data_IF_202857313394
#
_entry.id   IF_202857313394
#
_cell.length_a   1.000
_cell.length_b   1.000
_cell.length_c   1.000
_cell.angle_alpha   90.00
_cell.angle_beta   90.00
_cell.angle_gamma   90.00
#
_symmetry.space_group_name_H-M   'P 1'
#
loop_
_entity.id
_entity.type
_entity.pdbx_description
1 polymer ?
#
# COMPACT_ATOMS: atom_id res chain seq x y z
N UNK A 1 -9.79 -3.71 23.16
CA UNK A 1 -9.95 -2.52 24.13
C UNK A 1 -9.25 -2.12 25.12
N UNK A 2 -8.83 -0.68 25.13
CA UNK A 2 -7.62 -0.07 25.88
C UNK A 2 -8.24 -0.38 27.04
N UNK A 3 -7.88 -0.82 28.24
CA UNK A 3 -7.92 -1.00 29.59
C UNK A 3 -8.14 0.04 30.53
N UNK A 4 -7.21 1.23 30.39
CA UNK A 4 -6.64 2.66 30.47
C UNK A 4 -6.17 3.47 29.65
N UNK A 5 -6.85 4.42 30.13
CA UNK A 5 -6.97 5.51 28.87
C UNK A 5 -5.69 6.64 29.82
N UNK A 6 -4.76 6.87 29.39
CA UNK A 6 -3.44 7.66 29.17
C UNK A 6 -3.39 8.80 29.83
N UNK A 7 -4.39 9.45 29.52
CA UNK A 7 -4.92 11.11 30.42
C UNK A 7 -3.65 12.00 29.69
N UNK A 8 -3.99 13.41 30.00
CA UNK A 8 -2.88 14.30 29.92
C UNK A 8 -2.09 14.00 31.27
N UNK A 9 -2.19 13.91 32.04
CA UNK A 9 -1.03 13.60 33.09
C UNK A 9 -0.21 12.08 32.80
N UNK A 10 0.11 11.07 32.38
CA UNK A 10 -0.01 10.15 31.71
C UNK A 10 0.91 10.34 30.83
N UNK A 11 0.30 11.04 29.77
CA UNK A 11 1.01 10.98 28.56
C UNK A 11 1.99 12.16 28.74
N UNK A 12 1.64 13.35 29.40
CA UNK A 12 3.21 14.39 29.85
C UNK A 12 4.07 13.82 30.21
N UNK A 13 4.26 12.84 31.32
CA UNK A 13 4.84 12.20 32.04
C UNK A 13 5.53 11.35 31.12
N UNK A 14 5.33 10.42 30.82
CA UNK A 14 5.90 9.66 29.54
C UNK A 14 6.21 10.10 28.12
N UNK A 15 6.19 11.49 28.24
CA UNK A 15 6.76 12.28 26.98
C UNK A 15 8.00 13.02 27.64
N UNK A 16 7.65 13.43 29.15
CA UNK A 16 9.15 14.06 29.83
C UNK A 16 9.92 12.59 30.28
N UNK A 17 9.93 11.27 30.49
CA UNK A 17 10.81 10.89 30.94
C UNK A 17 11.69 10.32 29.24
N UNK A 18 10.82 10.23 27.85
CA UNK A 18 11.49 10.06 26.70
C UNK A 18 12.44 11.41 26.35
N UNK A 19 12.17 12.69 26.79
CA UNK A 19 12.75 13.71 26.45
C UNK A 19 14.14 13.33 27.70
N UNK A 20 14.04 13.61 28.80
CA UNK A 20 14.81 12.92 29.80
C UNK A 20 15.83 12.40 29.27
N UNK A 21 15.61 11.35 28.60
CA UNK A 21 16.43 9.81 28.14
C UNK A 21 17.22 10.23 27.10
N UNK A 22 16.12 11.13 25.97
CA UNK A 22 17.66 11.55 24.68
C UNK A 22 18.60 12.23 25.34
N UNK A 23 18.35 13.14 26.37
CA UNK A 23 19.38 14.16 27.00
C UNK A 23 20.21 13.00 27.73
N UNK A 24 20.12 12.68 28.41
CA UNK A 24 21.44 11.98 29.05
C UNK A 24 22.12 10.97 27.92
N UNK A 25 21.60 10.66 27.23
CA UNK A 25 22.29 9.34 25.69
C UNK A 25 23.37 10.47 25.07
N UNK A 26 23.56 11.92 24.84
CA UNK A 26 24.16 12.73 24.28
C UNK A 26 26.02 13.05 25.21
N UNK A 27 25.93 12.17 26.44
CA UNK A 27 27.12 12.60 26.91
C UNK A 27 28.57 11.54 26.28
N UNK A 28 27.83 11.04 25.19
CA UNK A 28 29.28 9.70 24.36
C UNK A 28 30.08 10.37 22.93
N UNK A 29 30.93 11.25 23.49
CA UNK A 29 32.03 11.83 22.10
C UNK A 29 32.64 11.55 21.06
N UNK A 30 31.28 11.30 20.08
CA UNK A 30 31.37 11.27 18.63
C UNK A 30 31.21 12.74 18.19
N UNK A 31 32.06 13.25 17.12
CA UNK A 31 31.08 14.68 16.23
C UNK A 31 29.96 13.72 15.45
N UNK A 32 28.92 14.17 16.38
CA UNK A 32 27.37 13.82 15.37
C UNK A 32 26.81 14.38 14.60
N UNK A 33 27.07 14.77 13.39
CA UNK A 33 26.99 15.70 12.91
C UNK A 33 25.40 15.72 13.09
N UNK A 34 25.05 17.36 12.49
CA UNK A 34 23.44 18.01 12.64
C UNK A 34 22.21 17.16 12.44
N UNK A 35 22.43 16.25 11.16
CA UNK A 35 21.57 15.47 10.50
C UNK A 35 21.12 14.39 11.67
N UNK A 36 22.08 14.05 11.97
CA UNK A 36 22.03 12.44 13.00
C UNK A 36 21.34 13.40 14.24
N UNK A 37 22.04 14.45 15.02
CA UNK A 37 21.01 14.81 15.56
C UNK A 37 19.65 15.16 15.62
N UNK A 38 18.99 15.74 15.04
CA UNK A 38 17.83 15.48 14.14
C UNK A 38 17.11 14.68 13.65
N UNK A 39 17.54 13.79 12.85
CA UNK A 39 17.11 12.91 12.09
C UNK A 39 16.45 11.55 13.49
N UNK A 40 17.47 11.20 14.44
CA UNK A 40 17.30 10.38 14.98
C UNK A 40 16.06 10.33 15.91
N UNK A 41 15.41 11.45 16.60
CA UNK A 41 14.33 11.71 17.33
C UNK A 41 13.45 11.83 16.44
N UNK A 42 13.40 12.44 15.51
CA UNK A 42 12.34 12.32 14.41
C UNK A 42 12.01 10.61 13.92
N UNK A 43 12.56 9.80 13.54
CA UNK A 43 12.70 8.50 13.10
C UNK A 43 12.12 7.62 14.60
N UNK A 44 12.43 8.24 15.89
CA UNK A 44 12.00 7.26 17.10
C UNK A 44 10.67 7.73 17.08
N UNK A 45 10.08 8.80 17.34
CA UNK A 45 9.20 9.60 17.10
C UNK A 45 8.01 9.60 15.62
N UNK A 46 8.68 8.57 14.81
CA UNK A 46 8.10 8.48 13.41
C UNK A 46 6.36 8.58 13.24
N UNK A 47 5.78 7.39 14.00
CA UNK A 47 4.84 7.30 14.45
C UNK A 47 4.16 8.32 14.49
N UNK A 48 4.14 8.93 15.73
CA UNK A 48 2.73 10.06 15.84
C UNK A 48 3.02 11.32 15.19
N UNK A 49 4.73 11.47 14.40
CA UNK A 49 4.87 12.55 13.53
C UNK A 49 4.30 12.29 11.88
N UNK A 50 4.14 11.51 11.83
CA UNK A 50 3.62 10.89 10.63
C UNK A 50 2.01 10.67 10.73
N UNK A 51 1.18 10.39 12.01
CA UNK A 51 -0.33 10.18 11.77
C UNK A 51 -0.98 11.64 11.91
N UNK A 52 0.22 12.58 12.71
CA UNK A 52 -0.53 14.03 12.81
C UNK A 52 -0.26 14.46 11.38
N UNK A 53 0.97 14.53 10.97
CA UNK A 53 1.34 15.20 9.67
C UNK A 53 0.37 14.84 8.82
N UNK A 54 0.14 13.41 8.61
CA UNK A 54 -0.67 13.14 7.26
C UNK A 54 -2.17 13.47 7.77
N UNK A 55 -2.86 13.29 8.86
CA UNK A 55 -4.25 13.99 9.19
C UNK A 55 -4.17 15.35 8.98
N UNK A 56 -3.71 16.09 9.58
CA UNK A 56 -3.50 17.75 9.05
C UNK A 56 -3.09 18.40 7.52
N UNK A 57 -2.42 17.66 6.91
CA UNK A 57 -1.89 17.43 5.50
C UNK A 57 -3.76 17.13 4.67
N UNK A 58 -4.35 16.08 4.89
CA UNK A 58 -5.56 15.45 4.69
C UNK A 58 -6.73 16.79 4.70
N UNK A 59 -7.11 16.67 6.36
CA UNK A 59 -7.81 17.60 6.85
C UNK A 59 -7.89 18.80 5.97
N UNK A 60 -6.41 19.84 5.91
CA UNK A 60 -6.27 20.73 5.78
C UNK A 60 -6.92 20.85 3.73
N UNK A 61 -6.57 19.96 3.07
CA UNK A 61 -6.56 19.48 1.82
C UNK A 61 -8.11 19.46 1.50
N UNK A 62 -8.86 18.86 2.94
CA UNK A 62 -10.30 18.82 2.65
C UNK A 62 -11.02 20.17 3.35
N UNK A 63 -10.33 20.83 3.09
CA UNK A 63 -10.96 22.11 3.64
C UNK A 63 -11.52 21.91 5.20
N UNK A 64 -11.23 21.48 5.93
CA UNK A 64 -11.16 20.94 7.55
C UNK A 64 -10.01 21.87 8.62
N UNK A 65 -11.04 22.10 9.51
CA UNK A 65 -9.77 22.62 10.71
C UNK A 65 -8.61 21.47 11.06
N UNK A 66 -7.52 21.61 11.41
CA UNK A 66 -6.28 20.60 11.89
C UNK A 66 -7.00 20.20 13.52
N UNK A 67 -7.81 21.11 13.87
CA UNK A 67 -8.33 21.15 15.63
C UNK A 67 -9.35 20.51 15.44
N UNK A 68 -10.07 19.62 14.92
CA UNK A 68 -11.40 18.75 14.96
C UNK A 68 -10.96 17.47 15.83
N UNK A 69 -11.64 17.20 16.35
CA UNK A 69 -11.59 15.44 16.72
C UNK A 69 -12.20 14.25 15.84
N UNK A 70 -11.94 13.63 15.18
CA UNK A 70 -12.10 12.87 14.10
C UNK A 70 -11.75 11.06 14.45
N UNK A 71 -12.54 10.08 13.19
CA UNK A 71 -11.61 8.72 13.31
C UNK A 71 -10.99 8.59 12.06
N UNK A 72 -10.03 9.80 11.43
CA UNK A 72 -9.05 9.64 10.22
C UNK A 72 -7.63 9.59 10.30
N UNK A 73 -7.58 9.22 11.97
CA UNK A 73 -6.06 8.60 12.33
C UNK A 73 -5.97 7.44 11.49
N UNK A 74 -4.27 7.23 11.09
CA UNK A 74 -3.94 5.88 10.27
C UNK A 74 -4.20 4.65 10.99
N UNK A 75 -4.42 4.62 12.47
CA UNK A 75 -5.05 3.32 12.99
C UNK A 75 -6.05 2.74 12.85
N UNK A 76 -7.45 4.09 12.57
CA UNK A 76 -9.02 4.30 12.25
C UNK A 76 -8.67 3.61 10.47
N UNK A 77 -7.92 4.33 9.86
CA UNK A 77 -8.12 4.17 8.11
C UNK A 77 -7.53 2.40 8.24
N UNK A 78 -6.23 2.24 8.95
CA UNK A 78 -6.39 0.35 8.93
C UNK A 78 -7.40 -0.12 8.96
N UNK A 79 -8.40 0.29 10.05
CA UNK A 79 -9.30 -0.51 10.27
C UNK A 79 -10.75 -0.44 9.72
N UNK A 80 -10.48 0.67 9.09
CA UNK A 80 -11.22 1.10 7.91
C UNK A 80 -11.34 0.16 6.41
N UNK A 81 -10.16 -0.41 6.37
CA UNK A 81 -9.53 -0.89 5.13
C UNK A 81 -9.85 -2.25 5.44
N UNK A 82 -10.07 -2.89 6.75
CA UNK A 82 -10.85 -4.39 7.12
C UNK A 82 -10.17 -4.96 7.97
N UNK A 83 -8.66 -4.36 8.38
CA UNK A 83 -7.89 -4.99 9.48
C UNK A 83 -8.65 -4.63 10.50
N UNK A 84 -8.92 -6.12 11.50
CA UNK A 84 -9.43 -6.06 12.57
C UNK A 84 -8.20 -4.94 13.55
N UNK A 85 -8.63 -4.76 14.93
CA UNK A 85 -8.24 -3.62 15.91
C UNK A 85 -6.76 -4.21 16.21
N UNK A 86 -6.62 -5.35 16.35
CA UNK A 86 -5.10 -6.00 16.93
C UNK A 86 -4.29 -6.09 15.83
N UNK A 87 -4.89 -6.01 14.79
CA UNK A 87 -4.02 -6.44 13.70
C UNK A 87 -2.97 -4.63 13.32
N UNK A 88 -4.17 -4.12 13.41
CA UNK A 88 -4.28 -2.45 12.86
C UNK A 88 -2.66 -1.89 14.00
N UNK A 89 -2.98 -2.23 15.32
CA UNK A 89 -2.28 -2.00 16.13
C UNK A 89 -0.57 -2.71 16.13
N UNK A 90 -0.77 -4.06 15.68
CA UNK A 90 0.49 -4.89 15.45
C UNK A 90 1.27 -4.52 14.09
N UNK A 91 0.66 -3.73 13.36
CA UNK A 91 1.05 -3.17 12.04
C UNK A 91 1.90 -2.02 12.31
N UNK A 92 1.12 -0.86 13.56
CA UNK A 92 1.70 0.13 13.74
C UNK A 92 2.95 0.07 14.92
N UNK A 93 3.16 -1.37 15.58
CA UNK A 93 3.79 -1.53 16.24
C UNK A 93 5.31 -1.94 15.19
N UNK A 94 4.83 -2.90 14.20
CA UNK A 94 5.96 -2.88 13.46
C UNK A 94 6.61 -1.83 12.79
N UNK A 95 6.03 -0.91 12.01
CA UNK A 95 6.44 0.30 11.58
C UNK A 95 7.34 0.96 12.62
N UNK A 96 7.06 0.82 13.87
CA UNK A 96 7.65 1.57 15.22
C UNK A 96 8.93 0.89 15.03
N UNK A 97 9.13 -0.28 14.96
CA UNK A 97 10.57 -1.29 15.18
C UNK A 97 11.57 -0.81 13.95
N UNK A 98 10.50 -1.05 12.22
CA UNK A 98 11.73 -0.35 11.68
C UNK A 98 12.22 0.79 11.77
N UNK A 99 11.12 1.41 12.36
CA UNK A 99 11.94 3.37 12.08
C UNK A 99 13.18 3.39 13.60
N UNK A 100 12.63 2.58 14.39
CA UNK A 100 13.75 2.56 15.64
C UNK A 100 14.63 1.84 15.47
N UNK A 101 15.02 0.48 14.10
CA UNK A 101 16.35 0.25 13.67
C UNK A 101 16.93 0.88 12.90
N UNK A 102 15.96 1.29 12.22
CA UNK A 102 16.59 2.48 11.08
C UNK A 102 17.23 3.65 12.08
N UNK A 103 16.55 4.30 12.94
CA UNK A 103 17.46 5.54 13.72
C UNK A 103 18.58 4.50 14.41
N UNK A 104 18.63 3.48 14.66
CA UNK A 104 19.75 2.90 14.75
C UNK A 104 20.65 2.65 14.20
N UNK A 105 20.50 2.44 13.35
CA UNK A 105 21.74 2.56 12.17
C UNK A 105 21.94 4.00 11.53
N UNK A 106 21.19 4.90 11.42
CA UNK A 106 21.48 6.01 11.49
C UNK A 106 22.52 6.81 12.66
N UNK A 107 22.42 6.08 13.81
CA UNK A 107 22.91 6.84 14.98
C UNK A 107 24.73 6.00 14.29
N UNK A 108 24.75 5.42 13.84
CA UNK A 108 26.24 4.53 13.72
C UNK A 108 26.76 4.85 12.13
N UNK A 109 26.00 4.79 11.10
CA UNK A 109 26.54 5.48 9.94
C UNK A 109 26.90 7.02 9.65
N UNK A 110 27.51 7.09 8.43
CA UNK A 110 28.00 8.03 8.15
C UNK A 110 26.76 9.31 7.73
N UNK A 111 27.18 10.64 7.47
CA UNK A 111 25.57 11.61 7.12
C UNK A 111 25.02 11.00 6.15
N UNK A 112 26.06 10.73 4.34
CA UNK A 112 25.48 10.05 3.07
C UNK A 112 24.47 8.92 3.14
N UNK A 113 24.92 7.77 3.78
CA UNK A 113 24.90 6.50 4.05
C UNK A 113 23.53 6.37 4.84
N UNK A 114 23.22 7.89 6.02
CA UNK A 114 22.22 7.36 6.73
C UNK A 114 20.88 8.55 5.55
N UNK A 115 21.63 9.41 4.83
CA UNK A 115 20.45 10.10 4.44
C UNK A 115 20.10 9.30 2.91
N UNK A 116 20.83 7.98 2.69
CA UNK A 116 20.51 7.03 1.51
C UNK A 116 19.02 6.37 1.98
N UNK A 117 19.58 5.43 3.41
CA UNK A 117 18.43 4.89 4.03
C UNK A 117 17.18 5.88 4.66
N UNK A 118 17.19 6.84 4.77
CA UNK A 118 16.28 8.25 5.38
C UNK A 118 15.25 8.27 3.99
N UNK A 119 15.81 8.59 3.06
CA UNK A 119 15.11 9.00 1.89
C UNK A 119 14.62 7.56 1.28
N UNK A 120 15.10 6.57 1.05
CA UNK A 120 14.59 5.00 0.84
C UNK A 120 12.97 5.17 1.79
N UNK A 121 13.38 5.27 3.23
CA UNK A 121 12.12 5.28 4.19
C UNK A 121 11.09 6.19 3.62
N UNK A 122 11.51 7.60 3.71
CA UNK A 122 10.66 8.05 3.35
C UNK A 122 9.21 7.78 2.20
N UNK A 123 10.58 7.02 1.37
CA UNK A 123 9.46 6.18 -0.47
C UNK A 123 8.14 5.90 0.20
N UNK A 124 8.87 4.20 0.72
CA UNK A 124 8.07 3.69 1.62
C UNK A 124 6.78 4.23 2.31
N UNK A 125 7.22 4.87 3.09
CA UNK A 125 6.03 6.12 3.93
C UNK A 125 5.30 6.79 2.82
N UNK A 126 5.79 7.05 2.01
CA UNK A 126 4.61 8.11 0.67
C UNK A 126 3.93 7.22 0.08
N UNK A 127 4.33 6.25 -0.31
CA UNK A 127 3.49 5.03 -0.74
C UNK A 127 2.14 4.92 -0.13
N UNK A 128 3.02 4.42 1.43
CA UNK A 128 1.71 4.21 2.29
C UNK A 128 0.66 5.18 2.54
N UNK A 129 0.95 6.58 2.40
CA UNK A 129 0.45 7.40 3.04
C UNK A 129 -0.60 7.53 1.82
N UNK A 130 -0.02 7.68 0.63
CA UNK A 130 -0.92 8.13 -0.94
C UNK A 130 -1.95 6.58 -0.59
N UNK A 131 -1.44 5.62 -0.23
CA UNK A 131 -2.44 4.38 -0.68
C UNK A 131 -3.41 5.11 0.66
N UNK A 132 -3.16 4.94 1.82
CA UNK A 132 -4.38 5.66 2.87
C UNK A 132 -5.30 6.86 2.71
N UNK A 133 -4.46 7.05 1.82
CA UNK A 133 -5.74 8.86 1.83
C UNK A 133 -6.78 8.41 0.37
N UNK A 134 -6.22 7.57 -0.19
CA UNK A 134 -7.64 6.72 -1.03
C UNK A 134 -8.80 6.14 -0.08
N UNK A 135 -8.34 5.64 1.34
CA UNK A 135 -9.23 5.08 2.07
C UNK A 135 -10.53 6.38 2.45
N UNK A 136 -11.97 6.08 1.79
CA UNK A 136 -12.52 6.82 2.09
C UNK A 136 -13.05 6.92 3.52
N UNK A 137 -12.82 7.73 4.56
CA UNK A 137 -13.56 7.59 6.34
C UNK A 137 -14.96 8.92 6.70
N UNK A 138 -14.86 9.31 5.14
CA UNK A 138 -15.69 10.14 4.95
C UNK A 138 -17.03 10.51 3.85
N UNK A 139 -18.15 10.23 3.93
CA UNK A 139 -19.16 10.11 2.67
C UNK A 139 -18.99 10.93 1.82
N UNK A 140 -19.56 10.61 0.95
CA UNK A 140 -19.46 11.49 -0.32
C UNK A 140 -20.02 12.71 -0.66
N UNK A 141 -20.92 12.89 0.44
CA UNK A 141 -21.20 14.37 0.39
C UNK A 141 -20.69 15.28 1.05
N UNK A 142 -19.24 14.74 1.76
CA UNK A 142 -18.32 15.78 2.29
C UNK A 142 -17.16 15.73 0.99
N UNK A 143 -17.03 15.34 0.32
CA UNK A 143 -16.35 15.05 -0.99
C UNK A 143 -16.39 16.59 -1.78
N UNK A 144 -18.11 16.35 -2.17
CA UNK A 144 -18.68 17.62 -3.11
C UNK A 144 -18.35 18.76 -2.59
N UNK A 145 -18.82 19.22 -1.07
CA UNK A 145 -18.62 20.01 -0.22
C UNK A 145 -17.40 20.51 -0.37
N UNK A 146 -16.13 19.98 -0.35
CA UNK A 146 -14.95 20.21 -0.08
C UNK A 146 -14.22 20.97 -1.34
N UNK A 147 -15.03 19.90 -2.69
CA UNK A 147 -14.40 20.25 -3.99
C UNK A 147 -14.95 21.03 -4.67
N UNK A 148 -16.25 22.09 -3.51
CA UNK A 148 -16.50 23.87 -4.06
C UNK A 148 -16.38 24.66 -3.03
N UNK A 149 -15.33 24.17 -2.09
CA UNK A 149 -14.45 25.42 -1.19
C UNK A 149 -13.15 25.28 -1.63
N UNK A 150 -12.68 24.59 -2.09
CA UNK A 150 -10.66 24.89 -1.92
C UNK A 150 -10.41 24.35 -3.58
N UNK A 151 -9.76 25.70 -4.23
CA UNK A 151 -9.05 25.11 -5.26
C UNK A 151 -7.72 24.23 -5.37
N UNK A 152 -7.31 23.94 -3.90
CA UNK A 152 -6.46 23.42 -4.16
C UNK A 152 -6.35 22.07 -3.81
N UNK A 153 -7.59 21.29 -3.53
CA UNK A 153 -8.47 20.28 -3.24
C UNK A 153 -9.12 20.31 -4.73
N UNK A 154 -9.54 20.79 -5.80
CA UNK A 154 -9.74 20.61 -7.05
C UNK A 154 -8.77 20.51 -7.93
N UNK A 155 -7.39 21.49 -7.74
CA UNK A 155 -6.15 21.00 -8.45
C UNK A 155 -5.56 19.84 -8.31
N UNK A 156 -5.49 19.24 -6.65
CA UNK A 156 -4.95 18.15 -6.64
C UNK A 156 -5.28 16.80 -7.00
N UNK A 157 -7.28 16.85 -6.94
CA UNK A 157 -7.60 15.84 -7.33
C UNK A 157 -7.40 15.89 -9.10
N UNK A 158 -7.75 16.81 -9.64
CA UNK A 158 -7.25 16.59 -11.00
C UNK A 158 -5.58 16.46 -11.28
N UNK A 159 -4.55 16.74 -10.73
CA UNK A 159 -3.40 15.69 -11.03
C UNK A 159 -3.82 14.65 -10.43
N UNK A 160 -4.12 14.23 -9.09
CA UNK A 160 -4.63 12.36 -9.08
C UNK A 160 -5.01 12.21 -9.99
N UNK A 161 -5.79 12.74 -10.78
CA UNK A 161 -7.13 12.19 -11.75
C UNK A 161 -5.81 12.11 -12.95
N UNK A 162 -4.61 12.69 -13.19
CA UNK A 162 -3.65 12.52 -14.11
C UNK A 162 -2.57 11.87 -13.31
N UNK A 163 -2.99 10.38 -12.98
CA UNK A 163 -2.07 9.13 -12.75
C UNK A 163 -0.53 9.43 -13.29
N UNK A 164 -0.20 9.52 -14.52
CA UNK A 164 1.00 9.89 -15.24
C UNK A 164 1.86 10.71 -14.74
N UNK A 165 1.57 12.24 -14.00
CA UNK A 165 2.41 13.13 -13.16
C UNK A 165 2.71 11.90 -12.11
N UNK A 166 2.45 11.49 -11.62
CA UNK A 166 2.65 10.59 -10.27
C UNK A 166 3.23 10.05 -10.37
N UNK A 167 3.31 9.08 -11.35
CA UNK A 167 4.24 7.92 -11.66
C UNK A 167 5.58 8.69 -12.02
N UNK A 168 5.76 9.97 -13.21
CA UNK A 168 6.77 9.96 -13.61
C UNK A 168 7.32 11.10 -12.53
N UNK A 169 6.83 11.85 -11.17
CA UNK A 169 7.66 12.44 -10.12
C UNK A 169 8.44 11.10 -9.51
N UNK A 170 7.27 10.12 -9.11
CA UNK A 170 7.89 9.06 -7.70
C UNK A 170 9.00 8.27 -8.98
N UNK A 171 8.91 7.92 -10.46
CA UNK A 171 9.84 7.50 -11.34
C UNK A 171 11.39 8.43 -11.17
N UNK A 172 11.18 9.78 -10.98
CA UNK A 172 12.19 10.50 -10.96
C UNK A 172 12.45 10.62 -9.60
N UNK A 173 12.06 10.68 -8.27
CA UNK A 173 13.19 10.15 -7.23
C UNK A 173 13.28 8.98 -7.04
N UNK A 174 13.02 7.93 -7.52
CA UNK A 174 13.45 6.42 -7.33
C UNK A 174 15.01 6.12 -8.29
N UNK A 175 14.79 6.93 -9.71
CA UNK A 175 16.01 7.41 -10.35
C UNK A 175 17.18 7.88 -9.71
N UNK A 176 16.80 9.04 -8.88
CA UNK A 176 18.00 9.82 -8.05
C UNK A 176 18.16 9.34 -6.77
N UNK A 177 17.53 8.70 -6.42
CA UNK A 177 17.81 7.77 -4.98
C UNK A 177 18.67 6.77 -5.65
N UNK A 178 17.84 5.93 -6.60
CA UNK A 178 19.19 4.70 -7.39
C UNK A 178 20.30 4.93 -7.44
N UNK A 179 20.73 6.25 -8.38
CA UNK A 179 21.56 6.67 -8.64
C UNK A 179 22.84 7.21 -7.07
N UNK A 180 22.11 8.11 -6.37
CA UNK A 180 22.60 8.27 -5.30
C UNK A 180 23.33 7.13 -4.35
N UNK A 181 22.28 6.17 -4.12
CA UNK A 181 22.80 4.76 -3.21
C UNK A 181 23.72 4.56 -4.34
N UNK A 182 23.56 3.87 -5.29
CA UNK A 182 25.03 3.61 -6.14
C UNK A 182 26.12 4.11 -5.80
N UNK A 183 26.37 5.46 -5.87
CA UNK A 183 27.63 6.43 -5.37
C UNK A 183 27.93 6.14 -3.38
N UNK A 184 26.89 5.95 -2.51
CA UNK A 184 27.56 5.89 -1.16
C UNK A 184 27.52 4.17 -1.16
N UNK A 185 27.22 3.42 -1.61
CA UNK A 185 27.31 1.44 -1.93
C UNK A 185 28.69 1.83 -2.38
N UNK A 186 29.38 2.05 -3.21
CA UNK A 186 31.00 2.13 -4.19
C UNK A 186 31.58 3.07 -2.95
N UNK A 187 31.57 3.87 -2.48
CA UNK A 187 32.43 5.06 -1.81
C UNK A 187 32.44 5.61 -0.88
N UNK A 188 30.58 5.38 0.19
CA UNK A 188 30.61 5.93 1.24
C UNK A 188 30.49 6.80 1.25
N UNK A 189 31.04 7.38 2.20
CA UNK A 189 30.65 8.92 2.22
C UNK A 189 31.63 9.87 1.11
N UNK A 190 30.72 10.19 0.02
CA UNK A 190 31.93 10.66 -1.61
C UNK A 190 31.37 12.30 -1.38
N UNK A 191 30.42 12.93 -0.01
CA UNK A 191 30.50 14.49 -0.47
C UNK A 191 31.96 15.36 -0.27
N UNK A 192 32.99 15.08 0.55
CA UNK A 192 33.94 15.71 0.20
C UNK A 192 35.15 15.40 -0.68
N UNK A 193 34.78 14.25 -1.70
CA UNK A 193 35.18 13.75 -3.00
C UNK A 193 34.69 14.64 -4.13
N UNK A 194 36.18 14.53 -5.41
CA UNK A 194 35.39 14.87 -6.62
C UNK A 194 34.04 13.79 -7.27
N UNK A 195 33.52 12.96 -6.22
CA UNK A 195 32.28 12.05 -6.94
C UNK A 195 31.15 13.26 -6.95
N UNK A 196 31.42 13.80 -5.67
CA UNK A 196 29.94 14.70 -5.56
C UNK A 196 29.68 15.81 -6.89
N UNK A 197 30.37 16.17 -6.76
CA UNK A 197 30.39 16.80 -8.41
C UNK A 197 30.44 15.79 -9.49
N UNK A 198 30.57 15.18 -9.82
CA UNK A 198 30.82 14.18 -10.88
C UNK A 198 28.77 13.91 -10.62
N UNK A 199 28.64 13.65 -9.41
CA UNK A 199 27.17 13.33 -9.57
C UNK A 199 26.21 14.04 -9.74
N UNK A 200 26.64 15.32 -9.13
CA UNK A 200 25.70 16.55 -9.42
C UNK A 200 25.61 17.02 -11.01
N UNK A 201 27.16 16.82 -11.97
CA UNK A 201 26.65 17.23 -13.25
C UNK A 201 26.14 16.20 -14.21
N UNK A 202 26.07 14.52 -13.83
CA UNK A 202 25.85 13.42 -14.20
C UNK A 202 24.26 13.29 -14.13
N UNK A 203 23.57 13.70 -12.68
CA UNK A 203 22.33 13.53 -12.45
C UNK A 203 21.02 13.82 -13.34
N UNK A 204 21.00 14.99 -13.89
CA UNK A 204 19.79 15.99 -14.38
C UNK A 204 20.16 15.35 -15.64
N UNK A 205 20.96 14.50 -16.48
CA UNK A 205 21.38 14.16 -18.11
C UNK A 205 20.83 12.63 -17.48
N UNK A 206 21.10 12.05 -16.03
CA UNK A 206 20.61 10.64 -16.02
C UNK A 206 18.70 10.42 -15.81
N UNK A 207 18.56 11.40 -14.81
CA UNK A 207 16.89 11.77 -15.17
C UNK A 207 16.34 11.62 -16.38
N UNK A 208 16.78 12.86 -16.95
CA UNK A 208 16.02 12.82 -18.53
C UNK A 208 16.12 11.58 -19.85
N UNK A 209 17.68 11.01 -19.16
CA UNK A 209 17.56 9.97 -20.40
C UNK A 209 16.74 8.44 -20.11
N UNK A 210 16.32 8.49 -18.78
CA UNK A 210 15.74 7.31 -18.51
C UNK A 210 14.74 7.02 -18.02
N UNK A 211 13.85 8.71 -18.12
CA UNK A 211 12.56 8.75 -18.29
C UNK A 211 11.91 9.13 -19.67
N UNK A 212 13.01 9.21 -20.32
CA UNK A 212 12.94 9.01 -22.18
C UNK A 212 12.55 7.83 -22.23
N UNK A 213 13.51 7.07 -21.74
CA UNK A 213 13.61 5.38 -22.09
C UNK A 213 12.47 4.53 -21.53
N UNK A 214 12.01 5.03 -20.18
CA UNK A 214 10.76 4.75 -20.06
C UNK A 214 9.59 5.04 -20.52
N UNK A 215 9.29 5.83 -21.35
CA UNK A 215 8.26 6.22 -21.80
C UNK A 215 8.37 5.91 -23.72
N UNK A 216 9.51 5.48 -23.57
CA UNK A 216 9.67 4.50 -25.19
C UNK A 216 10.00 3.01 -24.82
N UNK A 217 9.93 2.60 -23.82
CA UNK A 217 9.74 1.24 -23.18
C UNK A 217 8.42 0.83 -22.84
N UNK A 218 7.34 2.06 -22.67
CA UNK A 218 6.09 1.99 -22.27
C UNK A 218 5.59 1.54 -20.75
N UNK A 219 6.71 2.07 -20.13
CA UNK A 219 6.65 1.92 -18.75
C UNK A 219 5.39 2.54 -17.94
N UNK A 220 4.56 4.00 -18.57
CA UNK A 220 3.61 4.72 -18.12
C UNK A 220 2.49 4.12 -18.87
N UNK A 221 1.89 3.02 -19.74
CA UNK A 221 0.86 3.05 -20.76
C UNK A 221 0.63 1.73 -19.62
N UNK A 222 1.04 0.78 -18.70
CA UNK A 222 0.50 0.05 -17.81
C UNK A 222 -0.56 0.75 -17.16
N UNK A 223 -1.52 -0.20 -16.29
CA UNK A 223 -2.54 0.06 -15.47
C UNK A 223 -1.55 -0.88 -14.04
N UNK A 224 -1.06 -0.41 -12.91
CA UNK A 224 -0.56 -0.49 -11.96
C UNK A 224 -1.67 -1.43 -10.95
N UNK A 225 -2.72 -1.64 -11.80
CA UNK A 225 -4.06 -2.00 -10.59
C UNK A 225 -4.15 -3.80 -10.92
N UNK A 226 -2.96 -3.83 -12.77
CA UNK A 226 -2.99 -5.24 -12.72
C UNK A 226 -1.85 -5.30 -13.30
N UNK A 227 -0.72 -5.22 -12.61
CA UNK A 227 0.64 -5.35 -12.87
C UNK A 227 0.70 -7.19 -12.52
N UNK A 228 1.54 -7.39 -14.03
CA UNK A 228 1.27 -8.84 -14.59
C UNK A 228 3.10 -9.44 -14.54
N UNK A 229 3.46 -10.47 -14.55
CA UNK A 229 4.67 -10.96 -15.10
C UNK A 229 5.27 -9.91 -16.31
N UNK A 230 3.99 -9.88 -17.43
CA UNK A 230 4.38 -9.07 -18.63
C UNK A 230 4.89 -7.70 -18.49
N UNK A 231 4.29 -6.57 -17.25
CA UNK A 231 4.66 -5.62 -15.94
C UNK A 231 6.23 -5.83 -15.81
N UNK A 232 7.23 -6.47 -15.41
CA UNK A 232 7.96 -6.70 -15.16
C UNK A 232 8.97 -6.53 -16.49
N UNK A 233 8.86 -7.26 -17.61
CA UNK A 233 9.83 -7.21 -18.61
C UNK A 233 9.63 -6.24 -19.25
N UNK A 234 8.25 -5.45 -19.43
CA UNK A 234 8.40 -3.82 -19.73
C UNK A 234 9.09 -2.76 -18.89
N UNK A 235 9.06 -3.01 -17.65
CA UNK A 235 10.33 -2.24 -16.64
C UNK A 235 11.81 -2.73 -16.81
N UNK A 236 11.96 -3.85 -16.78
CA UNK A 236 13.27 -4.77 -17.15
C UNK A 236 14.20 -3.65 -18.68
N UNK A 237 12.95 -3.72 -19.98
CA UNK A 237 13.48 -3.17 -21.17
C UNK A 237 13.91 -1.72 -20.92
N UNK A 238 12.59 -0.70 -20.24
CA UNK A 238 12.75 0.41 -19.67
C UNK A 238 14.39 1.04 -19.51
N UNK A 239 14.94 -0.06 -18.11
CA UNK A 239 15.89 0.50 -17.33
C UNK A 239 17.18 -0.01 -18.03
N UNK A 240 17.11 -1.13 -18.98
CA UNK A 240 17.92 -1.44 -19.65
C UNK A 240 18.32 -0.31 -20.40
N UNK A 241 17.68 -0.02 -21.66
CA UNK A 241 17.43 1.17 -22.29
C UNK A 241 18.44 2.25 -21.67
N UNK A 242 17.43 2.68 -20.70
CA UNK A 242 17.66 4.30 -19.69
C UNK A 242 19.16 3.95 -18.80
N UNK A 243 19.97 3.01 -18.99
CA UNK A 243 20.69 2.44 -18.36
C UNK A 243 21.97 2.56 -19.85
N UNK A 244 21.42 2.17 -20.53
CA UNK A 244 22.55 2.09 -22.10
C UNK A 244 22.71 3.40 -22.52
N UNK A 245 21.31 3.85 -22.90
CA UNK A 245 21.84 5.83 -22.74
C UNK A 245 22.46 6.26 -22.32
N UNK A 246 22.50 6.40 -20.50
CA UNK A 246 23.24 6.74 -19.88
C UNK A 246 24.54 6.83 -19.81
N UNK A 247 25.09 5.44 -20.06
CA UNK A 247 26.39 4.80 -20.50
C UNK A 247 27.08 5.32 -21.84
N UNK A 248 26.30 5.60 -22.85
CA UNK A 248 26.92 6.11 -24.01
C UNK A 248 26.38 7.40 -23.98
N UNK A 249 25.78 7.92 -23.29
CA UNK A 249 25.73 9.63 -23.09
C UNK A 249 26.54 10.12 -22.40
N UNK A 250 27.45 9.56 -20.93
CA UNK A 250 28.51 9.96 -20.30
C UNK A 250 29.64 9.48 -21.20
N UNK A 251 29.87 8.26 -21.72
CA UNK A 251 30.98 8.27 -23.07
C UNK A 251 31.21 9.23 -24.04
N UNK A 252 30.03 9.89 -24.35
CA UNK A 252 29.64 10.86 -25.46
C UNK A 252 30.37 12.40 -25.04
N UNK A 253 30.06 12.60 -23.93
CA UNK A 253 29.68 13.91 -23.08
C UNK A 253 31.13 13.73 -22.23
N UNK A 254 31.50 12.53 -21.41
CA UNK A 254 32.66 13.02 -20.58
C UNK A 254 33.27 11.80 -20.81
N UNK A 255 34.09 11.39 -21.89
CA UNK A 255 34.11 10.16 -21.77
C UNK A 255 35.12 9.09 -20.77
N UNK A 256 34.14 8.90 -20.11
CA UNK A 256 34.17 8.57 -19.02
C UNK A 256 35.50 8.89 -18.24
N UNK A 257 35.60 10.01 -18.26
CA UNK A 257 36.84 10.90 -17.45
C UNK A 257 36.01 10.35 -15.71
N UNK A 258 37.09 10.25 -14.90
CA UNK A 258 36.81 9.91 -13.73
C UNK A 258 35.95 9.57 -12.95
N UNK A 259 35.01 9.07 -14.20
CA UNK A 259 33.66 8.09 -13.77
C UNK A 259 33.57 6.68 -13.37
N UNK A 260 33.59 6.57 -12.57
CA UNK A 260 33.58 4.40 -12.54
C UNK A 260 31.83 4.07 -13.19
N UNK A 261 32.15 2.97 -13.87
CA UNK A 261 31.43 2.09 -14.72
C UNK A 261 30.70 1.39 -13.84
N UNK A 262 31.12 0.94 -12.56
CA UNK A 262 30.20 -0.30 -11.68
C UNK A 262 29.22 0.86 -10.85
N UNK A 263 29.06 2.18 -10.44
CA UNK A 263 28.39 3.18 -10.42
C UNK A 263 26.98 2.91 -11.32
N UNK A 264 27.09 2.74 -12.88
CA UNK A 264 25.99 2.51 -13.46
C UNK A 264 25.46 1.24 -13.57
N UNK A 265 25.59 0.47 -13.09
CA UNK A 265 25.86 -1.14 -13.20
C UNK A 265 24.75 -1.01 -11.83
N UNK A 266 25.18 -0.65 -10.64
CA UNK A 266 24.79 -0.78 -9.15
C UNK A 266 23.69 -0.16 -9.29
N UNK A 267 23.16 1.36 -10.08
CA UNK A 267 22.24 1.79 -10.30
C UNK A 267 21.41 1.24 -11.44
N UNK A 268 22.09 0.35 -12.38
CA UNK A 268 20.67 -0.08 -12.90
C UNK A 268 19.91 -1.04 -12.36
N UNK A 269 20.91 -2.25 -11.33
CA UNK A 269 20.49 -3.25 -10.09
C UNK A 269 19.27 -2.26 -9.23
N UNK A 270 19.68 -1.30 -8.51
CA UNK A 270 18.99 -0.48 -7.38
C UNK A 270 17.92 -0.04 -7.94
N UNK A 271 17.94 0.27 -9.43
CA UNK A 271 16.73 0.88 -9.93
C UNK A 271 15.60 0.00 -10.34
N UNK A 272 16.10 -1.23 -10.55
CA UNK A 272 15.36 -2.40 -11.12
C UNK A 272 14.71 -3.00 -9.42
N UNK A 273 15.43 -3.26 -8.76
CA UNK A 273 14.34 -3.48 -7.19
C UNK A 273 13.57 -1.91 -7.06
N UNK A 274 14.04 -1.44 -7.10
CA UNK A 274 13.14 0.21 -6.21
C UNK A 274 11.93 0.20 -6.75
N UNK A 275 12.05 0.45 -8.51
CA UNK A 275 11.03 0.30 -9.37
C UNK A 275 9.70 -0.54 -9.17
N UNK A 276 10.40 -2.07 -9.46
CA UNK A 276 9.76 -3.17 -9.30
C UNK A 276 8.84 -2.79 -7.79
N UNK A 277 9.68 -2.81 -7.00
CA UNK A 277 9.39 -2.83 -5.87
C UNK A 277 8.23 -1.99 -5.53
N UNK A 278 8.10 -1.03 -5.96
CA UNK A 278 7.48 0.39 -5.44
C UNK A 278 6.19 -0.18 -6.35
N UNK A 279 5.93 -0.61 -7.40
CA UNK A 279 4.70 -1.41 -8.63
C UNK A 279 4.09 -2.53 -7.75
N UNK A 280 5.23 -3.13 -6.98
CA UNK A 280 4.35 -4.71 -6.27
C UNK A 280 4.14 -3.69 -4.95
N UNK A 281 4.24 -2.98 -4.28
CA UNK A 281 4.10 -2.82 -2.73
C UNK A 281 2.36 -2.30 -3.29
N UNK A 282 2.40 -1.48 -4.79
CA UNK A 282 0.88 -1.00 -4.48
C UNK A 282 -0.40 -2.18 -4.78
N UNK A 283 0.35 -3.28 -5.54
CA UNK A 283 -0.24 -4.56 -5.57
C UNK A 283 -0.67 -5.00 -4.32
N UNK A 284 0.65 -5.09 -3.45
CA UNK A 284 0.36 -6.24 -2.43
C UNK A 284 -0.31 -5.66 -1.28
N UNK A 285 -0.32 -4.31 -1.64
CA UNK A 285 -1.16 -3.27 -0.44
C UNK A 285 -2.56 -3.84 -0.22
N UNK A 286 -2.79 -3.83 -2.14
CA UNK A 286 -4.47 -3.99 -1.94
C UNK A 286 -4.77 -5.47 -1.72
N UNK A 287 -3.99 -6.67 -1.80
CA UNK A 287 -4.06 -7.92 -2.23
C UNK A 287 -4.21 -8.37 -0.44
N UNK A 288 -3.33 -7.53 0.08
CA UNK A 288 -3.03 -8.07 1.69
C UNK A 288 -4.62 -7.52 2.39
N UNK A 289 -4.69 -6.09 2.25
CA UNK A 289 -5.85 -5.37 2.40
C UNK A 289 -7.08 -6.46 2.05
N UNK A 290 -7.88 -6.54 3.39
CA UNK A 290 -9.34 -7.45 3.04
C UNK A 290 -9.96 -5.91 2.73
N UNK A 291 -11.04 -6.31 0.96
CA UNK A 291 -12.11 -5.40 0.90
C UNK A 291 -12.83 -5.52 2.11
N UNK A 292 -13.48 -3.92 2.79
CA UNK A 292 -13.92 -3.59 3.57
C UNK A 292 -15.32 -4.85 3.07
N UNK A 293 -15.92 -5.29 4.21
CA UNK A 293 -16.95 -5.72 3.86
C UNK A 293 -17.93 -4.90 4.70
N UNK A 294 -18.85 -4.71 3.93
CA UNK A 294 -20.02 -3.48 4.80
C UNK A 294 -20.53 -4.14 5.88
N UNK A 295 -20.47 -3.08 6.83
CA UNK A 295 -20.95 -3.24 8.44
C UNK A 295 -21.89 -3.61 8.36
N UNK A 296 -22.78 -3.59 7.66
CA UNK A 296 -24.52 -3.52 7.38
C UNK A 296 -24.85 -4.69 6.48
N UNK A 297 -24.04 -5.08 5.87
CA UNK A 297 -24.07 -6.22 4.78
C UNK A 297 -25.11 -7.11 4.94
N UNK A 298 -25.74 -8.12 4.05
CA UNK A 298 -26.73 -8.70 3.95
C UNK A 298 -25.44 -9.86 4.28
N UNK A 299 -25.16 -10.83 5.71
CA UNK A 299 -24.61 -12.31 5.16
C UNK A 299 -24.98 -13.52 4.53
N UNK A 300 -23.76 -13.71 3.52
CA UNK A 300 -23.99 -14.61 2.65
C UNK A 300 -23.52 -15.80 2.14
N UNK A 301 -23.28 -16.64 2.30
CA UNK A 301 -23.07 -18.15 2.09
C UNK A 301 -23.21 -18.38 0.35
N UNK A 302 -21.54 -18.82 0.21
CA UNK A 302 -21.53 -19.10 -1.07
C UNK A 302 -21.49 -20.57 -1.44
N UNK A 303 -22.67 -21.37 -2.11
CA UNK A 303 -22.56 -22.59 -2.29
C UNK A 303 -21.51 -23.15 -3.86
N UNK A 304 -20.63 -23.75 -3.83
CA UNK A 304 -19.95 -23.83 -4.87
C UNK A 304 -18.63 -23.45 -4.35
N UNK A 305 -17.55 -23.89 -4.07
CA UNK A 305 -16.40 -23.57 -3.80
C UNK A 305 -14.86 -23.68 -4.70
N UNK A 306 -15.61 -23.75 -5.76
CA UNK A 306 -14.48 -23.53 -7.33
C UNK A 306 -14.46 -22.38 -8.11
N UNK A 307 -14.12 -22.16 -8.95
CA UNK A 307 -13.89 -21.30 -10.08
C UNK A 307 -14.98 -20.12 -10.21
N UNK A 308 -16.01 -20.90 -9.82
CA UNK A 308 -17.53 -20.41 -10.32
C UNK A 308 -17.57 -19.56 -9.03
N UNK A 309 -17.48 -19.78 -7.83
CA UNK A 309 -17.59 -19.65 -6.17
C UNK A 309 -16.71 -18.35 -5.94
N UNK A 310 -15.35 -18.67 -6.81
CA UNK A 310 -14.15 -17.67 -6.42
C UNK A 310 -14.80 -16.58 -7.34
N UNK A 311 -14.79 -16.52 -8.20
CA UNK A 311 -15.85 -15.48 -9.04
C UNK A 311 -16.53 -14.57 -8.82
N UNK A 312 -17.51 -15.10 -8.04
CA UNK A 312 -18.92 -14.61 -7.43
C UNK A 312 -18.40 -13.72 -6.22
N UNK A 313 -17.09 -14.36 -5.25
CA UNK A 313 -16.56 -13.98 -3.93
C UNK A 313 -15.92 -12.51 -4.65
N UNK A 314 -15.25 -12.87 -5.26
CA UNK A 314 -14.60 -11.31 -6.18
C UNK A 314 -15.42 -10.32 -6.68
N UNK A 315 -16.51 -10.58 -7.28
CA UNK A 315 -17.70 -9.83 -7.71
C UNK A 315 -18.12 -9.16 -5.95
N UNK A 316 -18.58 -9.83 -5.45
CA UNK A 316 -19.17 -9.11 -4.26
C UNK A 316 -18.36 -8.66 -3.32
N UNK A 317 -17.44 -8.82 -3.29
CA UNK A 317 -15.95 -8.05 -2.82
C UNK A 317 -15.66 -6.72 -3.40
N UNK A 318 -15.94 -6.69 -4.79
CA UNK A 318 -15.44 -5.30 -5.94
C UNK A 318 -16.66 -4.78 -6.23
N UNK A 319 -17.77 -5.23 -5.73
CA UNK A 319 -18.86 -4.14 -5.66
C UNK A 319 -19.46 -3.86 -4.07
N UNK A 320 -19.28 -2.74 -3.83
CA UNK A 320 -19.91 -2.42 -2.66
C UNK A 320 -21.30 -2.26 -2.28
N UNK A 321 -21.61 -1.94 -3.75
CA UNK A 321 -22.99 -1.41 -3.71
C UNK A 321 -24.19 -2.56 -3.81
N UNK A 322 -23.77 -3.83 -3.84
CA UNK A 322 -24.37 -4.91 -3.46
C UNK A 322 -24.95 -5.16 -1.96
N UNK A 323 -24.07 -4.25 -1.39
CA UNK A 323 -24.21 -4.99 0.26
C UNK A 323 -23.95 -6.10 1.04
N UNK A 324 -23.36 -7.13 0.41
CA UNK A 324 -22.90 -8.06 0.76
C UNK A 324 -21.78 -8.41 1.73
N UNK A 325 -22.12 -9.14 2.65
CA UNK A 325 -20.80 -9.88 3.11
C UNK A 325 -20.76 -11.18 3.71
N UNK A 326 -19.61 -11.42 2.45
CA UNK A 326 -19.49 -13.25 2.36
C UNK A 326 -18.99 -13.77 3.91
N UNK A 327 -19.70 -14.45 4.53
CA UNK A 327 -19.44 -15.63 5.46
C UNK A 327 -18.58 -16.50 5.57
N UNK A 328 -18.68 -17.23 4.16
CA UNK A 328 -17.87 -18.38 4.12
C UNK A 328 -18.63 -19.46 2.72
N UNK A 329 -17.79 -20.09 2.50
CA UNK A 329 -18.19 -20.98 1.36
C UNK A 329 -18.71 -22.59 1.77
N UNK A 330 -20.12 -23.27 1.03
CA UNK A 330 -20.88 -24.55 0.97
C UNK A 330 -20.10 -25.30 -0.14
N UNK A 331 -19.20 -26.48 0.27
CA UNK A 331 -19.13 -27.28 -1.32
C UNK A 331 -19.37 -28.87 -0.41
N UNK A 332 -19.65 -29.82 -1.53
CA UNK A 332 -19.76 -31.05 -1.56
C UNK A 332 -18.79 -31.72 -1.57
N UNK A 333 -17.47 -31.16 -1.83
CA UNK A 333 -16.52 -31.95 -1.89
C UNK A 333 -15.64 -31.95 -0.55
N UNK A 334 -16.12 -33.54 -0.41
CA UNK A 334 -14.78 -33.45 1.11
C UNK A 334 -13.72 -33.35 2.14
N UNK A 335 -12.76 -32.91 0.05
CA UNK A 335 -11.50 -32.42 0.56
C UNK A 335 -11.54 -31.33 0.51
N UNK A 336 -12.54 -30.35 0.49
CA UNK A 336 -12.71 -28.96 0.45
C UNK A 336 -12.51 -28.53 2.20
N UNK A 337 -13.71 -29.48 2.57
CA UNK A 337 -14.02 -29.36 4.07
C UNK A 337 -12.96 -28.65 4.92
N UNK A 338 -13.13 -27.22 5.57
CA UNK A 338 -12.36 -26.91 6.66
C UNK A 338 -11.11 -26.02 6.35
N UNK A 339 -11.34 -26.09 4.90
CA UNK A 339 -9.96 -25.28 4.06
C UNK A 339 -10.66 -23.47 3.86
N UNK A 340 -9.57 -23.18 3.75
CA UNK A 340 -10.05 -21.11 3.73
C UNK A 340 -9.42 -21.30 2.08
N UNK A 341 -10.44 -20.48 1.62
CA UNK A 341 -10.48 -20.05 0.03
C UNK A 341 -10.68 -18.38 0.27
N UNK A 342 -9.30 -17.55 -0.27
CA UNK A 342 -9.35 -16.17 0.15
C UNK A 342 -9.88 -15.72 1.34
N UNK A 343 -9.43 -16.16 2.20
CA UNK A 343 -9.73 -15.87 3.75
C UNK A 343 -10.86 -16.71 4.43
N UNK A 344 -11.85 -17.27 3.55
CA UNK A 344 -13.23 -17.68 4.37
C UNK A 344 -12.87 -18.88 3.96
N UNK A 345 -13.84 -20.08 5.39
CA UNK A 345 -13.91 -21.58 5.52
C UNK A 345 -14.93 -21.74 4.62
N UNK A 346 -14.68 -22.90 4.19
CA UNK A 346 -15.30 -24.07 3.41
C UNK A 346 -16.07 -24.94 4.43
N UNK A 347 -17.55 -25.19 4.31
CA UNK A 347 -18.13 -26.00 5.27
C UNK A 347 -18.69 -26.75 4.29
N UNK A 348 -19.20 -27.74 5.10
CA UNK A 348 -19.66 -29.23 5.27
C UNK A 348 -21.17 -28.73 4.44
N UNK A 349 -21.82 -29.65 3.59
CA UNK A 349 -23.43 -29.15 2.45
C UNK A 349 -24.07 -30.34 3.77
N UNK A 350 -23.20 -31.32 3.93
CA UNK A 350 -24.35 -32.55 4.63
C UNK A 350 -24.61 -32.07 6.08
N UNK A 351 -26.14 -32.19 6.17
CA UNK A 351 -26.94 -32.18 7.44
C UNK A 351 -26.30 -30.80 8.56
N UNK A 352 -25.45 -30.23 8.36
CA UNK A 352 -25.32 -28.99 8.94
C UNK A 352 -25.60 -27.21 8.60
N UNK A 353 -26.18 -27.31 7.38
CA UNK A 353 -26.61 -26.17 6.59
C UNK A 353 -27.94 -25.17 7.68
N UNK A 354 -28.20 -25.80 8.50
CA UNK A 354 -28.93 -24.84 9.22
C UNK A 354 -28.30 -24.59 10.37
N UNK A 355 -27.59 -25.17 10.84
CA UNK A 355 -26.74 -24.96 12.27
C UNK A 355 -26.12 -23.56 11.84
N UNK A 356 -25.27 -23.48 10.64
CA UNK A 356 -23.89 -22.90 9.89
C UNK A 356 -25.06 -21.38 9.68
N UNK A 357 -26.37 -21.53 8.91
CA UNK A 357 -27.17 -20.54 8.90
C UNK A 357 -27.18 -19.37 9.91
N UNK A 358 -27.65 -20.28 11.53
CA UNK A 358 -27.64 -19.89 12.74
C UNK A 358 -26.87 -19.10 13.23
N UNK A 359 -25.41 -19.98 13.75
CA UNK A 359 -24.72 -19.55 13.46
C UNK A 359 -23.26 -18.46 13.38
N UNK A 360 -23.75 -18.50 12.23
CA UNK A 360 -23.39 -17.42 11.41
C UNK A 360 -24.60 -16.00 10.69
N UNK A 361 -25.52 -16.29 11.55
CA UNK A 361 -26.62 -15.73 10.97
C UNK A 361 -26.80 -15.13 10.15
N UNK A 362 -27.10 -15.89 8.85
CA UNK A 362 -26.86 -16.03 7.35
C UNK A 362 -28.51 -14.83 7.16
N UNK A 363 -27.94 -14.26 6.17
CA UNK A 363 -29.36 -13.51 5.93
C UNK A 363 -29.76 -14.59 3.51
N UNK A 364 -28.60 -14.80 2.98
CA UNK A 364 -28.89 -15.12 1.86
C UNK A 364 -27.94 -16.36 1.68
N UNK A 365 -28.29 -17.43 0.95
CA UNK A 365 -27.31 -18.31 -0.18
C UNK A 365 -27.06 -17.94 -1.01
N UNK A 366 -26.12 -17.89 -1.80
CA UNK A 366 -25.87 -17.88 -3.51
C UNK A 366 -25.06 -18.65 -3.82
N UNK A 367 -25.90 -19.60 -4.82
CA UNK A 367 -25.44 -20.37 -5.18
C UNK A 367 -24.71 -20.30 -6.65
N UNK A 368 -23.27 -20.42 -6.78
CA UNK A 368 -22.22 -20.23 -7.93
C UNK A 368 -21.87 -21.26 -8.55
N UNK A 369 -22.19 -22.63 -8.37
CA UNK A 369 -22.50 -23.95 -9.43
C UNK A 369 -23.07 -23.52 -10.21
N UNK A 370 -22.61 -24.22 -11.32
CA UNK A 370 -23.54 -24.37 -12.18
C UNK A 370 -24.42 -25.69 -12.68
N UNK A 371 -23.36 -27.06 -11.98
CA UNK A 371 -23.65 -28.48 -12.14
C UNK A 371 -24.52 -28.96 -10.77
N UNK A 372 -25.37 -28.13 -10.32
CA UNK A 372 -26.14 -28.55 -8.75
C UNK A 372 -27.09 -29.27 -8.87
N UNK A 373 -26.63 -30.98 -8.45
CA UNK A 373 -28.20 -32.15 -8.76
C UNK A 373 -29.26 -31.39 -8.24
N UNK A 374 -30.43 -31.53 -8.66
CA UNK A 374 -31.84 -31.28 -8.71
C UNK A 374 -32.17 -31.47 -6.81
N UNK A 375 -31.67 -32.68 -6.26
CA UNK A 375 -32.12 -33.11 -5.59
C UNK A 375 -31.73 -32.04 -4.20
N UNK A 376 -29.96 -32.02 -4.38
CA UNK A 376 -28.78 -30.80 -3.37
C UNK A 376 -29.55 -29.75 -3.69
N UNK A 377 -30.40 -29.14 -4.68
CA UNK A 377 -31.07 -27.56 -5.18
C UNK A 377 -32.23 -27.88 -4.40
N UNK A 378 -33.01 -29.01 -4.17
CA UNK A 378 -34.65 -28.51 -3.42
C UNK A 378 -34.23 -29.32 -1.44
N UNK A 379 -32.90 -29.84 -1.43
CA UNK A 379 -32.73 -29.68 0.28
C UNK A 379 -32.24 -28.58 0.73
N UNK A 380 -31.62 -27.91 -0.40
CA UNK A 380 -31.20 -26.24 0.22
C UNK A 380 -32.58 -25.44 0.38
N UNK A 381 -33.46 -25.82 -0.61
CA UNK A 381 -34.41 -24.76 -0.85
C UNK A 381 -35.12 -24.90 0.83
N UNK A 382 -35.03 -26.61 1.34
CA UNK A 382 -35.77 -26.63 2.41
C UNK A 382 -35.50 -26.30 3.63
N UNK A 383 -34.18 -25.86 3.76
CA UNK A 383 -33.50 -25.41 4.66
C UNK A 383 -33.39 -24.47 4.99
N UNK A 384 -33.11 -23.69 3.27
CA UNK A 384 -33.68 -22.13 3.80
C UNK A 384 -34.92 -21.63 4.07
N UNK A 385 -36.11 -22.22 3.71
CA UNK A 385 -37.48 -22.11 3.95
C UNK A 385 -37.63 -22.42 5.86
N UNK A 386 -37.18 -23.55 5.83
CA UNK A 386 -36.85 -23.48 7.85
C UNK A 386 -35.96 -22.30 8.06
N UNK A 387 -35.22 -22.12 7.43
CA UNK A 387 -34.26 -21.13 8.32
C UNK A 387 -34.71 -19.46 8.24
N UNK A 388 -35.63 -19.13 7.22
CA UNK A 388 -35.95 -18.01 7.22
C UNK A 388 -34.94 -17.10 5.90
N UNK A 389 -33.87 -18.31 5.54
CA UNK A 389 -32.58 -17.23 4.67
C UNK A 389 -33.14 -17.10 2.99
N UNK A 390 -32.70 -16.19 2.74
CA UNK A 390 -32.93 -16.03 0.97
C UNK A 390 -32.00 -17.03 0.06
N UNK A 391 -32.69 -17.37 -0.76
CA UNK A 391 -31.97 -18.12 -1.83
C UNK A 391 -31.53 -17.74 -3.21
N UNK A 392 -30.26 -17.52 -3.93
CA UNK A 392 -30.58 -16.83 -5.17
C UNK A 392 -29.13 -17.63 -5.96
N UNK A 393 -29.11 -17.44 -7.01
CA UNK A 393 -28.22 -17.81 -8.15
C UNK A 393 -27.34 -16.61 -8.65
N UNK A 394 -26.41 -17.02 -8.36
CA UNK A 394 -25.33 -15.84 -8.87
C UNK A 394 -24.44 -16.78 -10.61
N UNK A 395 -24.64 -16.14 -11.65
CA UNK A 395 -24.30 -16.62 -13.03
C UNK A 395 -23.24 -15.70 -13.97
N UNK A 396 -22.78 -16.05 -14.36
CA UNK A 396 -22.34 -14.85 -15.80
C UNK A 396 -22.74 -15.51 -17.08
N UNK A 397 -23.71 -14.29 -17.57
CA UNK A 397 -23.96 -15.30 -19.09
C UNK A 397 -23.38 -13.89 -19.80
N UNK A 398 -23.18 -14.33 -21.13
CA UNK A 398 -22.52 -13.65 -22.16
C UNK A 398 -23.34 -13.83 -23.56
N UNK A 399 -24.47 -12.33 -23.22
CA UNK A 399 -25.28 -12.06 -24.26
C UNK A 399 -25.23 -11.48 -25.35
N UNK A 400 -25.55 -11.76 -26.22
CA UNK A 400 -25.23 -11.21 -27.64
C UNK A 400 -26.38 -9.62 -27.51
N UNK A 401 -25.40 -8.77 -28.00
CA UNK A 401 -26.39 -7.51 -28.17
C UNK A 401 -26.75 -7.24 -29.67
N UNK A 402 -27.96 -6.66 -29.73
CA UNK A 402 -28.31 -6.55 -31.34
C UNK A 402 -27.49 -5.24 -31.52
N UNK A 403 -27.29 -4.68 -32.41
CA UNK A 403 -26.53 -3.46 -32.89
C UNK A 403 -28.16 -2.59 -33.79
N UNK A 404 -28.66 -2.02 -32.41
CA UNK A 404 -29.87 -1.62 -33.46
C UNK A 404 -29.12 -0.16 -34.01
#
# INVERSE_FOLDING_TARGET
>A
PASIFMGDCGSMFVGFLLASSVLLGQTGGRSRGVFSILAVPVLILFVPIFDTTFVTILRKMWGRKASQGGQDHTSHRLVALGLSERSAVLMIYAFAVCAGVLSLLVSRLQPTQSMALILFFTIVLAIIGVYLSKVKVYGERDEELASQNSAVFAFIVNISYKRRIFEVFLDTFLITLSYFTAYVLLFGSFENSGNWELFLKSLPLLIVLKLFAFLAAGVYRGLWRYTSVGDFITFSKGIILGSVLSVVAILLLYRFENFSRAVFVLDGIILLFTVVGSRLAFRLIRELLPVSSPVDGRRVLIYGAGDGGELVLRELRNNSEWNYQPVGFIDDDPLKKGKVINGLRVFDSNGSLQDICRDKNVDEILISSGKISPQTLQNIRETCRASNVGLKRAQLKIEPLDFE
#
